data_IF_886496314282
#
_entry.id   IF_886496314282
#
_cell.length_a   1.000
_cell.length_b   1.000
_cell.length_c   1.000
_cell.angle_alpha   90.00
_cell.angle_beta   90.00
_cell.angle_gamma   90.00
#
_symmetry.space_group_name_H-M   'P 1'
#
loop_
_entity.id
_entity.type
_entity.pdbx_description
1 polymer ?
#
# COMPACT_ATOMS: atom_id res chain seq x y z
N UNK A 1 -4.43 30.88 -47.71
CA UNK A 1 -6.09 29.60 -47.75
C UNK A 1 -5.33 28.37 -46.36
N UNK A 2 -6.58 29.01 -45.18
CA UNK A 2 -6.65 28.13 -44.22
C UNK A 2 -6.55 26.57 -44.18
N UNK A 3 -5.63 26.21 -44.10
CA UNK A 3 -5.99 24.51 -43.77
C UNK A 3 -6.72 24.11 -42.67
N UNK A 4 -7.60 23.33 -43.05
CA UNK A 4 -8.60 22.97 -41.96
C UNK A 4 -7.87 21.77 -41.16
N UNK A 5 -8.06 21.70 -40.19
CA UNK A 5 -7.70 20.62 -39.46
C UNK A 5 -8.14 19.25 -39.69
N UNK A 6 -7.46 17.88 -39.90
CA UNK A 6 -8.20 16.92 -40.06
C UNK A 6 -9.09 16.37 -39.36
N UNK A 7 -10.30 15.83 -39.60
CA UNK A 7 -11.19 15.37 -38.40
C UNK A 7 -10.98 14.52 -37.56
N UNK A 8 -9.74 13.96 -37.54
CA UNK A 8 -9.39 12.95 -36.68
C UNK A 8 -8.73 13.63 -35.35
N UNK A 9 -7.92 14.24 -35.53
CA UNK A 9 -7.04 15.42 -34.91
C UNK A 9 -7.28 15.58 -33.38
N UNK A 10 -8.44 15.96 -33.41
CA UNK A 10 -9.20 16.09 -32.03
C UNK A 10 -9.17 14.91 -31.23
N UNK A 11 -9.59 13.84 -32.11
CA UNK A 11 -9.54 12.43 -31.71
C UNK A 11 -8.35 11.64 -30.42
N UNK A 12 -7.25 12.08 -31.83
CA UNK A 12 -6.37 11.24 -31.46
C UNK A 12 -5.19 12.21 -30.38
N UNK A 13 -6.08 13.31 -30.15
CA UNK A 13 -5.00 13.75 -28.75
C UNK A 13 -5.92 13.57 -27.68
N UNK A 14 -7.13 13.48 -27.71
CA UNK A 14 -8.54 12.56 -26.62
C UNK A 14 -7.88 11.34 -26.14
N UNK A 15 -7.54 10.07 -27.47
CA UNK A 15 -6.69 9.29 -26.85
C UNK A 15 -5.84 9.15 -26.03
N UNK A 16 -4.86 9.99 -26.84
CA UNK A 16 -3.46 10.25 -26.07
C UNK A 16 -3.35 10.69 -24.50
N UNK A 17 -4.27 11.61 -24.33
CA UNK A 17 -4.35 12.18 -22.79
C UNK A 17 -5.22 11.07 -21.89
N UNK A 18 -6.60 10.27 -22.76
CA UNK A 18 -6.75 9.46 -21.65
C UNK A 18 -5.95 7.81 -21.57
N UNK A 19 -5.00 7.68 -22.50
CA UNK A 19 -4.13 7.15 -22.09
C UNK A 19 -3.08 7.00 -21.36
N UNK A 20 -2.53 8.09 -21.01
CA UNK A 20 -1.87 9.29 -20.06
C UNK A 20 -2.74 8.69 -18.49
N UNK A 21 -4.02 9.13 -18.56
CA UNK A 21 -4.87 8.63 -17.29
C UNK A 21 -4.95 7.22 -17.02
N UNK A 22 -4.71 6.43 -17.71
CA UNK A 22 -5.08 4.90 -17.22
C UNK A 22 -3.51 4.32 -16.95
N UNK A 23 -2.32 4.79 -17.17
CA UNK A 23 -1.19 4.25 -16.90
C UNK A 23 -0.79 3.47 -15.04
N UNK A 24 -1.68 4.47 -14.42
CA UNK A 24 -1.18 4.67 -12.89
C UNK A 24 -1.75 3.23 -12.08
N UNK A 25 -3.57 3.13 -12.99
CA UNK A 25 -3.86 1.67 -12.71
C UNK A 25 -3.39 0.39 -12.67
N UNK A 26 -2.41 0.65 -13.01
CA UNK A 26 -1.66 -0.94 -13.52
C UNK A 26 0.16 -1.14 -12.80
N UNK A 27 0.24 -0.06 -12.48
CA UNK A 27 1.65 -0.26 -11.07
C UNK A 27 0.81 -0.64 -9.91
N UNK A 28 1.19 -2.29 -9.76
CA UNK A 28 1.32 -2.62 -8.50
C UNK A 28 2.19 -2.73 -7.77
N UNK A 29 2.27 -0.95 -7.42
CA UNK A 29 3.97 -0.88 -6.75
C UNK A 29 3.93 -1.42 -4.80
N UNK A 30 4.86 -2.14 -4.80
CA UNK A 30 4.88 -2.72 -3.93
C UNK A 30 4.89 -2.35 -2.62
N UNK A 31 3.48 -2.92 -1.94
CA UNK A 31 3.00 -1.40 -0.93
C UNK A 31 3.77 -2.12 0.60
N UNK A 32 4.24 -1.18 1.14
CA UNK A 32 5.23 -1.73 2.20
C UNK A 32 4.16 -1.50 2.96
N UNK A 33 4.21 -2.75 4.31
CA UNK A 33 3.21 -2.59 5.67
C UNK A 33 4.00 -1.88 6.73
N UNK A 34 3.53 -1.34 7.24
CA UNK A 34 4.61 -0.94 8.30
C UNK A 34 3.62 -1.93 9.49
N UNK A 35 4.56 -2.01 10.34
CA UNK A 35 3.89 -2.64 11.96
C UNK A 35 4.63 -1.15 12.78
N UNK A 36 4.36 -0.88 13.53
CA UNK A 36 4.86 0.14 14.30
C UNK A 36 4.86 -0.76 16.17
N UNK A 37 5.75 -0.65 16.78
CA UNK A 37 5.74 -1.27 17.89
C UNK A 37 4.01 -0.76 18.87
N UNK A 38 3.51 -1.54 19.24
CA UNK A 38 2.30 -1.21 20.27
C UNK A 38 2.86 -0.55 21.62
N UNK A 39 1.85 0.32 22.02
CA UNK A 39 2.51 1.30 23.44
C UNK A 39 2.72 0.07 24.41
N UNK A 40 3.79 0.86 25.25
CA UNK A 40 4.73 -0.12 25.59
C UNK A 40 5.53 -1.46 26.07
N UNK A 41 5.56 -1.22 24.55
CA UNK A 41 6.70 -2.36 23.64
C UNK A 41 7.89 -1.55 22.98
N UNK A 42 8.78 -2.40 23.55
CA UNK A 42 10.36 -1.95 22.71
C UNK A 42 10.86 -2.20 21.49
N UNK A 43 10.17 -3.70 20.77
CA UNK A 43 10.22 -4.09 19.68
C UNK A 43 8.99 -4.50 18.96
N UNK A 44 8.79 -4.88 17.61
CA UNK A 44 7.48 -5.94 16.84
C UNK A 44 8.44 -5.87 15.57
N UNK A 45 7.92 -7.33 15.25
CA UNK A 45 8.24 -7.97 13.87
C UNK A 45 6.64 -8.86 13.35
N UNK A 46 6.83 -8.93 12.47
CA UNK A 46 5.55 -9.89 11.47
C UNK A 46 6.24 -10.85 10.96
N UNK A 47 5.70 -12.05 11.22
CA UNK A 47 5.67 -13.26 10.38
C UNK A 47 5.13 -14.04 9.52
N UNK A 48 3.51 -13.31 9.76
CA UNK A 48 2.61 -13.69 8.13
C UNK A 48 1.40 -12.46 7.98
N UNK A 49 1.15 -12.53 6.47
CA UNK A 49 0.71 -11.62 5.60
C UNK A 49 -0.15 -11.77 5.35
N UNK A 50 -1.60 -11.82 5.41
CA UNK A 50 -2.40 -11.60 4.55
C UNK A 50 -3.32 -10.69 3.98
N UNK A 51 -3.57 -10.50 2.88
CA UNK A 51 -4.15 -9.33 2.25
C UNK A 51 -5.96 -9.87 2.33
N UNK A 52 -6.73 -8.76 2.63
CA UNK A 52 -8.02 -9.25 2.86
C UNK A 52 -9.15 -8.46 1.69
N UNK A 53 -10.04 -9.05 1.46
CA UNK A 53 -10.76 -8.53 0.40
C UNK A 53 -11.82 -6.77 0.18
N UNK A 54 -11.44 -6.00 1.44
CA UNK A 54 -11.26 -4.73 1.66
C UNK A 54 -9.57 -4.23 1.30
N UNK A 55 -9.43 -4.68 1.06
CA UNK A 55 -8.37 -4.04 0.75
C UNK A 55 -6.88 -3.71 1.59
N UNK A 56 -7.64 -4.19 2.92
CA UNK A 56 -6.25 -4.59 3.78
C UNK A 56 -5.52 -5.54 3.86
N UNK A 57 -4.73 -5.56 5.21
CA UNK A 57 -4.00 -6.45 5.12
C UNK A 57 -3.97 -7.22 6.91
N UNK A 58 -4.13 -8.55 7.03
CA UNK A 58 -3.86 -9.13 8.75
C UNK A 58 -2.49 -9.98 8.56
N UNK A 59 -1.87 -8.89 9.70
CA UNK A 59 -0.29 -9.58 10.05
C UNK A 59 -0.58 -10.08 11.09
N UNK A 60 0.56 -11.15 11.25
CA UNK A 60 0.81 -12.26 12.95
C UNK A 60 2.15 -12.33 12.99
N UNK A 61 2.12 -12.08 14.16
CA UNK A 61 4.04 -12.30 14.52
C UNK A 61 3.85 -11.69 16.29
N UNK A 62 4.88 -10.95 16.74
CA UNK A 62 4.79 -10.73 17.86
C UNK A 62 5.17 -9.55 18.51
N UNK A 63 5.14 -9.06 19.87
CA UNK A 63 5.47 -8.26 20.42
C UNK A 63 7.16 -8.31 21.19
N UNK A 64 7.88 -7.95 21.59
CA UNK A 64 8.58 -8.03 22.77
C UNK A 64 8.74 -6.27 23.55
N UNK A 65 8.72 -6.98 24.99
CA UNK A 65 9.34 -5.36 25.70
C UNK A 65 10.64 -6.18 26.31
N UNK A 66 11.73 -5.13 26.24
CA UNK A 66 13.20 -5.64 27.05
C UNK A 66 13.26 -4.36 27.82
N UNK A 67 13.93 -4.74 29.10
CA UNK A 67 14.65 -3.69 30.05
C UNK A 67 15.46 -4.31 30.46
N UNK A 68 16.74 -3.69 29.90
CA UNK A 68 18.55 -4.28 30.59
C UNK A 68 18.38 -5.94 30.02
N UNK A 69 18.33 -6.69 30.86
CA UNK A 69 18.77 -8.60 30.81
C UNK A 69 17.19 -9.20 31.07
N UNK A 70 16.33 -8.34 31.43
CA UNK A 70 14.78 -9.04 31.15
C UNK A 70 14.29 -8.28 30.04
N UNK A 71 12.73 -9.62 29.65
CA UNK A 71 12.05 -9.14 28.58
C UNK A 71 11.36 -10.20 28.61
N UNK A 72 10.11 -10.00 27.39
CA UNK A 72 9.25 -11.11 26.72
C UNK A 72 8.61 -10.85 25.71
N UNK A 73 7.86 -12.09 25.20
CA UNK A 73 7.31 -11.72 23.66
C UNK A 73 6.12 -12.22 23.82
N UNK A 74 5.14 -11.37 23.15
CA UNK A 74 3.74 -11.35 23.29
C UNK A 74 2.92 -12.33 21.72
N UNK A 75 2.38 -12.86 21.41
CA UNK A 75 1.87 -13.20 19.99
C UNK A 75 0.94 -11.96 19.92
N UNK A 76 0.90 -11.39 18.51
CA UNK A 76 0.39 -10.38 17.67
C UNK A 76 0.13 -10.15 16.67
N UNK A 77 -1.16 -9.78 16.53
CA UNK A 77 -2.35 -10.20 15.83
C UNK A 77 -3.06 -8.28 15.31
N UNK A 78 -2.85 -7.86 14.38
CA UNK A 78 -3.09 -6.38 13.65
C UNK A 78 -3.49 -6.84 12.05
N UNK A 79 -4.66 -5.89 12.12
CA UNK A 79 -5.48 -5.61 10.29
C UNK A 79 -5.17 -3.96 9.95
N UNK A 80 -4.53 -4.02 8.99
CA UNK A 80 -4.96 -2.82 8.71
C UNK A 80 -5.86 -2.62 7.62
N UNK A 81 -6.51 -1.42 7.38
CA UNK A 81 -7.60 -1.37 6.52
C UNK A 81 -6.81 -0.46 5.30
N UNK A 82 -7.33 -0.68 3.93
CA UNK A 82 -6.34 -0.45 2.80
C UNK A 82 -6.22 0.89 2.23
N UNK A 83 -7.02 2.25 3.34
CA UNK A 83 -7.32 3.30 3.24
C UNK A 83 -6.03 4.35 4.49
N UNK A 84 -5.61 3.25 5.18
CA UNK A 84 -4.67 4.05 6.64
C UNK A 84 -3.00 3.80 5.69
N UNK A 85 -2.53 4.57 4.74
CA UNK A 85 -1.13 5.15 4.45
C UNK A 85 -0.98 6.21 5.40
#
# INVERSE_FOLDING_TARGET
MKKQPNKYTLLTFLIFSFSWLCLPVLAQQNQKVLLPNPDGFTTSGGSYVRPTSDGGYITIGIAGYSSGFAGYYLPRATKSDATLQ
#
